data_IF_070788414394
#
_entry.id   IF_070788414394
#
_cell.length_a   1.000
_cell.length_b   1.000
_cell.length_c   1.000
_cell.angle_alpha   90.00
_cell.angle_beta   90.00
_cell.angle_gamma   90.00
#
_symmetry.space_group_name_H-M   'P 1'
#
loop_
_entity.id
_entity.type
_entity.pdbx_description
1 polymer ?
#
# COMPACT_ATOMS: atom_id res chain seq x y z
N UNK A 1 -12.29 9.32 4.59
CA UNK A 1 -10.97 9.23 5.05
C UNK A 1 -10.86 7.76 5.71
N UNK A 2 -9.77 7.71 5.88
CA UNK A 2 -8.94 6.14 6.11
C UNK A 2 -8.12 6.24 6.81
N UNK A 3 -7.61 5.82 8.56
CA UNK A 3 -6.70 5.88 9.36
C UNK A 3 -6.04 4.71 9.49
N UNK A 4 -4.78 4.16 8.79
CA UNK A 4 -4.06 3.06 9.16
C UNK A 4 -3.08 3.54 10.69
N UNK A 5 -3.04 2.47 11.02
CA UNK A 5 -3.09 2.37 12.38
C UNK A 5 -1.97 1.16 12.63
N UNK A 6 -0.93 0.89 13.49
CA UNK A 6 -0.36 -0.35 13.88
C UNK A 6 0.08 -0.51 15.48
N UNK A 7 0.64 -0.88 16.27
CA UNK A 7 0.87 -1.44 17.81
C UNK A 7 2.55 -1.00 17.51
N UNK A 8 2.54 0.25 18.69
CA UNK A 8 4.22 0.14 19.32
C UNK A 8 5.19 -0.78 18.71
N UNK A 9 5.04 -2.02 19.32
CA UNK A 9 5.87 -3.37 19.20
C UNK A 9 5.40 -4.42 17.96
N UNK A 10 4.86 -3.81 17.48
CA UNK A 10 3.93 -4.65 15.96
C UNK A 10 2.85 -5.75 16.54
N UNK A 11 3.18 -6.41 17.84
CA UNK A 11 2.49 -7.70 18.32
C UNK A 11 1.73 -6.89 19.71
N UNK A 12 2.14 -6.13 19.96
CA UNK A 12 1.94 -5.67 21.53
C UNK A 12 1.92 -4.06 21.49
N UNK A 13 1.55 -3.78 22.78
CA UNK A 13 1.85 -2.30 22.90
C UNK A 13 1.06 -1.17 22.75
N UNK A 14 1.11 0.03 22.78
CA UNK A 14 0.32 1.28 21.97
C UNK A 14 0.17 1.33 20.62
N UNK A 15 -1.59 1.75 20.45
CA UNK A 15 -1.90 1.94 19.37
C UNK A 15 -1.04 3.17 18.92
N UNK A 16 -0.34 3.53 17.43
CA UNK A 16 -0.15 4.31 17.12
C UNK A 16 -0.62 4.45 15.23
N UNK A 17 -0.98 5.95 15.24
CA UNK A 17 -1.89 6.05 13.64
C UNK A 17 -0.68 6.89 12.83
N UNK A 18 -0.73 6.31 11.65
CA UNK A 18 -0.18 6.89 10.54
C UNK A 18 -1.10 8.16 9.99
N UNK A 19 0.43 9.04 9.24
CA UNK A 19 -0.73 10.15 8.56
C UNK A 19 -2.09 9.53 7.75
N UNK A 20 -3.16 10.32 7.76
CA UNK A 20 -4.64 10.14 7.36
C UNK A 20 -4.75 9.69 5.84
N UNK A 21 -4.98 8.78 4.91
CA UNK A 21 -5.80 9.09 3.79
C UNK A 21 -7.06 9.92 3.85
N UNK A 22 -6.73 10.92 3.30
CA UNK A 22 -7.85 12.03 2.83
C UNK A 22 -8.48 12.57 1.49
N UNK A 23 -9.34 12.44 0.92
CA UNK A 23 -9.96 12.72 -0.01
C UNK A 23 -11.05 13.17 -0.49
N UNK A 24 -11.91 13.96 -1.48
CA UNK A 24 -13.18 14.27 -1.78
C UNK A 24 -14.09 13.62 -1.76
N UNK A 25 -15.18 13.11 -0.44
CA UNK A 25 -15.91 12.25 -1.09
C UNK A 25 -16.84 11.88 -2.20
N UNK A 26 -17.00 13.50 -2.93
CA UNK A 26 -17.92 13.59 -4.28
C UNK A 26 -16.74 13.16 -5.79
N UNK A 27 -15.56 13.33 -5.19
CA UNK A 27 -14.55 12.76 -6.18
C UNK A 27 -14.35 11.59 -6.07
N UNK A 28 -13.80 10.74 -4.70
CA UNK A 28 -13.74 9.31 -4.58
C UNK A 28 -14.77 8.73 -5.52
N UNK A 29 -16.44 9.08 -5.13
CA UNK A 29 -17.75 8.56 -5.68
C UNK A 29 -18.18 8.41 -7.06
N UNK A 30 -17.36 9.66 -7.99
CA UNK A 30 -17.25 9.72 -9.07
C UNK A 30 -16.22 8.75 -9.91
N UNK A 31 -15.11 9.15 -9.20
CA UNK A 31 -13.71 7.97 -9.93
C UNK A 31 -14.21 6.49 -9.47
N UNK A 32 -14.83 6.13 -8.81
CA UNK A 32 -15.13 4.72 -8.11
C UNK A 32 -15.64 4.00 -9.38
N UNK A 33 -17.40 5.31 -9.90
CA UNK A 33 -18.22 5.13 -10.91
C UNK A 33 -17.12 5.00 -12.04
N UNK A 34 -16.75 5.81 -12.42
CA UNK A 34 -15.32 6.16 -14.03
C UNK A 34 -14.79 4.76 -14.40
N UNK A 35 -14.08 4.00 -12.70
CA UNK A 35 -13.20 3.07 -12.90
C UNK A 35 -14.43 1.74 -12.98
N UNK A 36 -15.52 1.60 -12.49
CA UNK A 36 -16.36 0.68 -12.59
C UNK A 36 -16.95 0.51 -13.81
N UNK A 37 -17.31 1.64 -14.65
CA UNK A 37 -17.57 1.49 -15.88
C UNK A 37 -16.56 1.60 -17.19
N UNK A 38 -15.63 2.22 -16.95
CA UNK A 38 -14.36 2.25 -18.12
C UNK A 38 -12.88 2.01 -17.93
N UNK A 39 -12.60 1.60 -16.95
CA UNK A 39 -11.22 1.08 -16.17
C UNK A 39 -11.15 -0.56 -16.14
N UNK A 40 -12.68 -1.14 -15.54
CA UNK A 40 -12.77 -2.48 -14.96
C UNK A 40 -12.61 -2.92 -17.05
N UNK A 41 -11.59 -4.15 -16.62
CA UNK A 41 -11.90 -5.26 -18.06
C UNK A 41 -12.49 -6.37 -17.58
N UNK A 42 -13.76 -6.82 -18.06
CA UNK A 42 -14.59 -7.91 -17.66
C UNK A 42 -15.53 -8.00 -18.79
N UNK A 43 -16.33 -9.19 -18.82
CA UNK A 43 -17.63 -9.76 -19.97
C UNK A 43 -18.70 -9.20 -19.45
N UNK A 44 -19.05 -8.86 -18.04
CA UNK A 44 -20.00 -8.38 -17.64
C UNK A 44 -20.46 -6.98 -17.86
N UNK A 45 -21.80 -6.77 -17.67
CA UNK A 45 -22.18 -5.48 -17.56
C UNK A 45 -21.59 -4.65 -16.56
N UNK A 46 -21.15 -3.08 -17.13
CA UNK A 46 -20.72 -2.21 -16.39
C UNK A 46 -21.30 -0.75 -15.94
N UNK A 47 -22.62 -1.03 -16.53
CA UNK A 47 -23.73 0.30 -16.05
C UNK A 47 -23.90 0.81 -14.77
N UNK A 48 -23.97 1.31 -14.93
CA UNK A 48 -24.75 2.25 -12.75
C UNK A 48 -25.56 2.37 -13.34
N UNK A 49 -26.60 2.45 -12.24
CA UNK A 49 -28.11 3.52 -11.92
C UNK A 49 -27.66 4.31 -11.30
N UNK A 50 -27.68 5.33 -11.41
CA UNK A 50 -27.58 6.29 -10.21
C UNK A 50 -29.17 7.36 -9.83
N UNK A 51 -29.24 7.21 -8.88
CA UNK A 51 -30.55 8.00 -8.50
C UNK A 51 -31.02 9.16 -9.08
N UNK A 52 -31.96 9.69 -9.49
CA UNK A 52 -32.57 10.80 -10.04
C UNK A 52 -33.72 11.86 -9.44
N UNK A 53 -33.53 12.74 -8.86
CA UNK A 53 -34.78 13.34 -8.24
C UNK A 53 -34.62 13.88 -7.05
N UNK A 54 -33.11 13.52 -6.37
CA UNK A 54 -32.78 13.39 -4.97
C UNK A 54 -32.67 15.28 -4.86
N UNK A 55 -33.19 15.22 -3.92
CA UNK A 55 -32.95 16.77 -3.07
C UNK A 55 -32.25 16.37 -1.93
N UNK A 56 -31.39 18.15 -1.36
CA UNK A 56 -30.71 17.84 -0.35
C UNK A 56 -31.77 17.56 1.14
N UNK A 57 -31.18 16.81 1.85
CA UNK A 57 -31.57 16.14 3.11
C UNK A 57 -33.29 15.17 2.49
N UNK A 58 -32.52 13.58 1.43
CA UNK A 58 -33.57 13.01 1.60
C UNK A 58 -33.83 12.12 2.60
N UNK A 59 -35.20 11.59 2.51
CA UNK A 59 -36.00 10.34 3.45
C UNK A 59 -35.14 8.91 3.59
N UNK A 60 -34.90 8.38 4.62
CA UNK A 60 -34.37 7.33 4.76
C UNK A 60 -34.70 6.17 3.83
N UNK A 61 -36.19 6.56 2.99
CA UNK A 61 -36.49 5.22 1.95
C UNK A 61 -35.81 5.98 0.51
N UNK A 62 -35.25 7.29 0.35
CA UNK A 62 -34.58 7.81 -1.11
C UNK A 62 -33.62 6.54 -1.44
N UNK A 63 -33.71 6.01 -2.69
CA UNK A 63 -32.57 5.37 -3.06
C UNK A 63 -31.46 6.38 -3.26
N UNK A 64 -30.36 6.88 -2.43
CA UNK A 64 -29.04 7.96 -2.91
C UNK A 64 -28.07 7.20 -3.21
N UNK A 65 -28.11 6.16 -3.26
CA UNK A 65 -26.54 5.24 -3.78
C UNK A 65 -26.35 4.86 -5.12
N UNK A 66 -25.68 4.70 -6.07
CA UNK A 66 -25.29 4.17 -6.98
C UNK A 66 -25.32 2.59 -7.03
N UNK A 67 -26.04 2.32 -7.92
CA UNK A 67 -26.28 0.80 -7.57
C UNK A 67 -25.70 0.10 -9.38
N UNK A 68 -25.01 -0.96 -9.49
CA UNK A 68 -23.94 -1.13 -10.56
C UNK A 68 -25.07 -2.42 -11.08
N UNK A 69 -25.22 -2.51 -12.38
CA UNK A 69 -26.24 -3.29 -12.93
C UNK A 69 -25.69 -5.11 -13.08
N UNK A 70 -24.61 -5.38 -12.42
CA UNK A 70 -24.08 -6.34 -12.06
C UNK A 70 -22.74 -6.31 -12.02
N UNK A 71 -23.26 -6.99 -10.18
CA UNK A 71 -21.85 -7.12 -9.11
C UNK A 71 -22.20 -8.42 -8.13
N UNK A 72 -22.15 -9.54 -9.13
CA UNK A 72 -21.92 -10.69 -8.53
C UNK A 72 -21.03 -11.21 -7.53
N UNK A 73 -19.93 -10.33 -7.00
CA UNK A 73 -18.94 -10.59 -6.31
C UNK A 73 -18.83 -9.44 -5.09
N UNK A 74 -19.59 -8.63 -4.86
CA UNK A 74 -19.69 -7.24 -3.81
C UNK A 74 -19.02 -6.45 -4.00
N UNK A 75 -18.38 -6.02 -5.33
CA UNK A 75 -16.72 -5.39 -5.65
C UNK A 75 -16.77 -3.68 -6.27
N UNK A 76 -18.67 -3.76 -6.02
CA UNK A 76 -19.09 -2.06 -5.95
C UNK A 76 -18.71 -1.67 -4.66
N UNK A 77 -17.85 -0.06 -4.94
CA UNK A 77 -18.16 0.72 -3.77
C UNK A 77 -17.07 0.32 -3.13
N UNK A 78 -15.62 -0.49 -3.49
CA UNK A 78 -14.39 -1.15 -3.04
C UNK A 78 -13.74 -0.09 -3.53
N UNK A 79 -13.67 1.24 -3.16
CA UNK A 79 -12.52 2.45 -3.62
C UNK A 79 -11.13 2.52 -3.50
N UNK A 80 -10.73 1.35 -2.64
CA UNK A 80 -9.03 0.94 -2.42
C UNK A 80 -8.58 -0.21 -3.47
N UNK A 81 -9.45 -0.63 -4.60
CA UNK A 81 -9.22 -1.08 -5.70
C UNK A 81 -9.15 -0.62 -6.79
N UNK A 82 -9.63 0.63 -6.90
CA UNK A 82 -9.70 1.53 -7.52
C UNK A 82 -7.97 2.28 -8.39
N UNK A 83 -6.84 1.89 -7.40
CA UNK A 83 -5.71 2.35 -7.81
C UNK A 83 -5.18 3.75 -7.15
N UNK A 84 -6.12 4.47 -6.84
CA UNK A 84 -6.09 5.58 -6.60
C UNK A 84 -5.47 6.28 -5.22
N UNK A 85 -5.39 4.63 -4.01
CA UNK A 85 -5.01 4.59 -2.94
C UNK A 85 -3.49 4.07 -2.88
N UNK A 86 -3.39 4.05 -3.93
CA UNK A 86 -2.22 3.13 -4.14
C UNK A 86 -0.39 3.37 -3.81
N UNK A 87 -0.52 4.93 -4.07
CA UNK A 87 1.02 5.62 -3.54
C UNK A 87 0.86 6.02 -1.95
N UNK A 88 -0.43 6.00 -1.91
CA UNK A 88 -0.74 6.54 -0.27
C UNK A 88 -0.23 5.32 0.23
N UNK A 89 -0.60 3.89 0.04
CA UNK A 89 -0.67 2.59 0.93
C UNK A 89 1.09 2.61 0.31
N UNK A 90 1.53 2.46 -0.34
CA UNK A 90 3.10 2.45 -0.61
C UNK A 90 4.03 3.38 0.56
N UNK A 91 3.72 5.12 0.65
CA UNK A 91 4.27 5.35 1.45
C UNK A 91 3.87 4.77 3.32
N UNK A 92 2.57 4.71 3.42
CA UNK A 92 2.22 4.31 4.57
C UNK A 92 3.20 2.41 4.50
N UNK A 93 3.59 1.75 3.70
CA UNK A 93 4.37 0.38 4.20
C UNK A 93 5.69 1.05 4.28
N UNK A 94 6.56 2.37 3.98
CA UNK A 94 7.90 2.64 3.98
C UNK A 94 7.75 3.14 6.02
N UNK A 95 6.58 3.02 6.11
CA UNK A 95 6.92 3.91 7.66
C UNK A 95 7.44 2.85 8.94
N UNK A 96 8.46 2.91 9.69
CA UNK A 96 9.25 2.51 10.19
C UNK A 96 8.26 1.99 12.05
N UNK A 97 8.53 0.64 12.11
CA UNK A 97 7.81 -0.32 12.77
C UNK A 97 8.93 -0.74 13.38
N UNK A 98 9.55 -0.64 15.28
CA UNK A 98 10.26 -1.12 15.48
C UNK A 98 12.01 -1.12 14.39
N UNK A 99 12.44 0.00 13.73
CA UNK A 99 13.33 -0.06 13.01
C UNK A 99 12.97 -0.61 11.89
N UNK A 100 11.98 -1.45 11.60
CA UNK A 100 11.64 -2.52 10.33
C UNK A 100 10.71 -1.48 9.64
N UNK A 101 10.63 -1.39 8.29
CA UNK A 101 9.49 -0.45 7.57
C UNK A 101 8.01 -1.60 7.49
N UNK A 102 7.23 -1.01 7.51
CA UNK A 102 6.03 -1.95 8.01
C UNK A 102 5.74 -2.95 6.97
N UNK A 103 6.54 -2.81 5.04
CA UNK A 103 6.41 -4.15 4.05
C UNK A 103 6.61 -5.26 4.38
N UNK A 104 7.62 -5.03 5.12
CA UNK A 104 8.82 -6.31 5.76
C UNK A 104 7.56 -7.12 6.97
N UNK A 105 7.06 -6.12 7.87
CA UNK A 105 6.30 -6.75 8.62
C UNK A 105 5.13 -7.42 8.25
N UNK A 106 4.08 -6.92 7.13
CA UNK A 106 3.23 -7.25 6.12
C UNK A 106 3.48 -8.95 5.73
N UNK A 107 4.83 -8.79 5.43
CA UNK A 107 5.60 -9.68 4.61
C UNK A 107 5.41 -11.04 5.49
N UNK A 108 6.18 -10.88 6.44
CA UNK A 108 6.73 -11.65 7.86
C UNK A 108 5.09 -12.35 8.20
N UNK A 109 4.10 -11.56 8.52
CA UNK A 109 3.12 -12.45 9.01
C UNK A 109 1.78 -13.00 7.69
N UNK A 110 1.82 -12.72 6.46
CA UNK A 110 1.53 -13.24 5.31
C UNK A 110 1.94 -14.52 5.26
N UNK A 111 3.39 -14.66 5.69
CA UNK A 111 3.89 -16.19 5.95
C UNK A 111 3.27 -17.32 6.97
N UNK A 112 2.67 -16.68 7.97
CA UNK A 112 1.88 -17.49 9.16
C UNK A 112 0.11 -17.10 8.92
N UNK A 113 -0.27 -16.63 7.75
CA UNK A 113 -1.48 -16.55 7.81
C UNK A 113 -1.91 -17.87 7.09
N UNK A 114 -1.11 -18.46 6.38
CA UNK A 114 -1.71 -19.91 5.32
C UNK A 114 -1.32 -20.83 6.74
N UNK A 115 -2.19 -21.55 7.10
CA UNK A 115 -2.28 -22.66 7.65
C UNK A 115 -1.55 -24.44 7.18
N UNK A 116 -0.09 -23.43 6.86
CA UNK A 116 1.06 -24.66 6.19
C UNK A 116 1.53 -25.24 6.71
N UNK A 117 1.73 -26.38 6.30
CA UNK A 117 3.22 -27.54 7.22
C UNK A 117 3.99 -26.72 7.40
N UNK A 118 4.86 -27.04 8.81
CA UNK A 118 6.26 -26.41 9.11
C UNK A 118 7.22 -26.36 8.14
N UNK A 119 7.38 -27.34 7.47
CA UNK A 119 8.27 -27.51 6.05
C UNK A 119 7.74 -26.40 4.76
N UNK A 120 6.93 -26.27 4.80
CA UNK A 120 6.51 -25.07 3.83
C UNK A 120 6.65 -23.49 4.67
N UNK A 121 6.49 -23.61 5.56
CA UNK A 121 6.55 -22.43 6.16
C UNK A 121 8.29 -22.00 6.34
N UNK A 122 9.18 -22.72 6.37
CA UNK A 122 10.54 -22.93 6.45
C UNK A 122 10.69 -22.05 5.23
N UNK A 123 10.41 -23.17 4.10
CA UNK A 123 10.65 -22.63 2.86
C UNK A 123 10.18 -20.93 2.77
N UNK A 124 9.49 -20.61 2.71
CA UNK A 124 8.39 -19.21 3.18
C UNK A 124 9.53 -18.05 3.75
N UNK A 125 10.15 -18.53 4.69
CA UNK A 125 10.97 -17.96 5.87
C UNK A 125 12.19 -17.41 4.71
N UNK A 126 12.82 -18.84 4.52
CA UNK A 126 14.50 -19.25 3.55
C UNK A 126 13.73 -18.09 2.56
N UNK A 127 13.32 -18.11 1.55
CA UNK A 127 12.81 -16.97 0.44
C UNK A 127 12.23 -15.66 1.05
N UNK A 128 11.66 -15.52 2.36
CA UNK A 128 11.89 -13.96 2.85
C UNK A 128 13.20 -13.47 2.64
N UNK A 129 13.84 -14.44 3.62
CA UNK A 129 15.46 -13.68 4.22
C UNK A 129 16.61 -13.53 2.82
N UNK A 130 16.59 -14.76 1.89
CA UNK A 130 17.16 -13.99 0.47
C UNK A 130 16.79 -12.77 0.09
N UNK A 131 15.59 -12.91 -0.26
CA UNK A 131 14.76 -11.18 -0.80
C UNK A 131 15.50 -10.33 -0.18
N UNK A 132 15.43 -10.33 1.06
CA UNK A 132 15.56 -9.27 2.03
C UNK A 132 17.87 -9.32 2.16
N UNK A 133 18.43 -9.92 2.18
CA UNK A 133 19.70 -9.91 1.68
C UNK A 133 19.91 -9.50 0.61
N UNK A 134 19.57 -9.50 -0.44
CA UNK A 134 19.96 -9.30 -2.17
C UNK A 134 18.95 -7.59 -1.96
N UNK A 135 18.15 -7.15 -1.47
CA UNK A 135 17.40 -5.48 -1.28
C UNK A 135 18.70 -5.01 -0.64
N UNK A 136 19.50 -5.74 0.81
CA UNK A 136 20.88 -4.82 1.47
C UNK A 136 21.63 -5.27 0.40
N UNK A 137 21.88 -5.87 -0.10
CA UNK A 137 23.14 -5.84 -1.10
C UNK A 137 23.22 -4.52 -2.07
N UNK A 138 21.82 -4.41 -2.67
CA UNK A 138 21.68 -3.97 -3.57
C UNK A 138 21.65 -1.98 -3.24
N UNK A 139 21.19 -2.09 -2.12
CA UNK A 139 20.99 -0.78 -1.56
C UNK A 139 22.41 -0.73 -0.85
N UNK A 140 23.70 -1.05 -0.07
CA UNK A 140 24.95 -0.99 -0.02
C UNK A 140 26.22 -0.89 -1.34
N UNK A 141 25.40 -1.82 -2.00
CA UNK A 141 26.19 -1.27 -3.89
C UNK A 141 25.54 0.00 -4.32
N UNK A 142 24.69 0.33 -4.42
CA UNK A 142 23.94 1.35 -4.56
C UNK A 142 24.56 2.79 -3.91
N UNK A 143 23.70 2.75 -2.89
CA UNK A 143 23.73 4.41 -2.21
C UNK A 143 25.55 4.42 -1.25
N UNK A 144 26.06 3.32 -1.15
CA UNK A 144 27.50 3.10 0.30
C UNK A 144 28.27 3.03 -1.04
N UNK A 145 28.43 2.50 -2.05
CA UNK A 145 29.31 2.33 -2.97
C UNK A 145 29.40 3.99 -3.72
N UNK A 146 28.33 4.88 -4.43
CA UNK A 146 28.76 6.15 -4.51
C UNK A 146 29.53 7.05 -3.45
N UNK A 147 28.96 6.91 -2.15
CA UNK A 147 29.61 7.25 -0.70
C UNK A 147 31.04 7.51 -0.72
N UNK A 148 31.51 5.90 -1.06
CA UNK A 148 32.60 5.37 -0.70
C UNK A 148 33.43 5.82 -1.91
N UNK A 149 33.27 5.95 -3.32
CA UNK A 149 33.79 6.38 -4.30
C UNK A 149 34.19 7.92 -4.24
N UNK A 150 33.30 8.39 -3.80
CA UNK A 150 33.96 9.72 -3.49
C UNK A 150 34.51 10.01 -2.29
N UNK A 151 34.55 9.22 -1.41
CA UNK A 151 35.60 9.36 -0.19
C UNK A 151 36.90 8.94 -0.96
N UNK A 152 37.05 7.68 -1.34
CA UNK A 152 37.87 7.47 -1.94
C UNK A 152 39.09 8.48 -3.42
N UNK A 153 37.99 9.43 -3.83
CA UNK A 153 38.34 10.54 -4.70
C UNK A 153 38.76 11.33 -3.76
N UNK A 154 38.30 11.99 -2.65
CA UNK A 154 38.30 13.22 -2.01
C UNK A 154 39.88 12.90 -0.97
N UNK A 155 39.98 10.94 -0.62
CA UNK A 155 41.45 10.74 0.04
C UNK A 155 42.35 11.10 -1.03
N UNK A 156 42.41 10.76 -2.32
CA UNK A 156 43.15 11.09 -3.22
C UNK A 156 43.84 12.41 -3.27
N UNK A 157 42.74 13.39 -3.29
CA UNK A 157 42.80 14.63 -3.62
C UNK A 157 43.79 15.28 -2.64
N UNK A 158 43.17 14.96 -1.11
CA UNK A 158 44.10 14.98 -0.07
C UNK A 158 45.76 14.17 -0.19
N UNK A 159 45.83 13.08 -0.71
CA UNK A 159 47.32 12.61 -0.88
C UNK A 159 48.06 13.55 -2.10
N UNK A 160 47.10 14.25 -3.22
CA UNK A 160 47.70 15.12 -4.23
C UNK A 160 48.06 16.64 -3.78
N UNK A 161 47.56 16.73 -2.48
CA UNK A 161 48.07 18.14 -1.91
C UNK A 161 48.46 18.29 -0.90
N UNK A 162 50.02 16.99 -0.21
CA UNK A 162 50.87 17.88 1.06
C UNK A 162 51.78 18.07 -0.36
N UNK A 163 51.77 19.36 -0.37
CA UNK A 163 53.29 19.64 -0.13
C UNK A 163 53.74 20.59 1.10
#
# INVERSE_FOLDING_TARGET
MVVPWALSNVISGSPKTFVPYVESSGYAAEYRNYHWQYLRKTRSKTEIKSPEGISPYPKKSDPISDKPVSDGGGNFGRFSRTGLMDTYLNKAKEESLCGIAAEHWLAFFRVFQDQKNTADLQKQLDKLAATLTDKIKNYENGSLGHIRKKIMHLDSIIEETDF
#
